data_IF_356024473278
#
_entry.id   IF_356024473278
#
_cell.length_a   1.000
_cell.length_b   1.000
_cell.length_c   1.000
_cell.angle_alpha   90.00
_cell.angle_beta   90.00
_cell.angle_gamma   90.00
#
_symmetry.space_group_name_H-M   'P 1'
#
loop_
_entity.id
_entity.type
_entity.pdbx_description
1 polymer ?
#
# COMPACT_ATOMS: atom_id res chain seq x y z
N UNK A 1 -12.22 -7.10 17.34
CA UNK A 1 -11.44 -7.82 16.61
C UNK A 1 -10.70 -6.68 15.44
N UNK A 2 -9.51 -6.55 15.18
CA UNK A 2 -9.05 -6.19 13.87
C UNK A 2 -8.72 -6.86 12.79
N UNK A 3 -9.06 -6.07 11.68
CA UNK A 3 -8.75 -6.86 10.26
C UNK A 3 -7.56 -6.54 9.29
N UNK A 4 -7.08 -6.78 9.12
CA UNK A 4 -6.12 -6.28 7.53
C UNK A 4 -5.39 -7.03 6.67
N UNK A 5 -4.75 -6.81 6.07
CA UNK A 5 -4.16 -6.92 4.63
C UNK A 5 -2.99 -7.64 5.24
N UNK A 6 -1.88 -8.77 4.80
CA UNK A 6 -0.81 -9.49 5.37
C UNK A 6 -0.31 -10.09 3.68
N UNK A 7 0.34 -9.28 2.94
CA UNK A 7 0.34 -7.92 2.98
C UNK A 7 -0.02 -7.88 1.52
N UNK A 8 -0.28 -6.20 1.11
CA UNK A 8 -0.44 -5.33 0.05
C UNK A 8 0.88 -5.40 -0.25
N UNK A 9 1.20 -4.91 -1.61
CA UNK A 9 2.47 -4.05 -1.83
C UNK A 9 2.98 -2.94 -2.97
N UNK A 10 3.36 -2.26 -3.21
CA UNK A 10 3.39 -0.66 -3.37
C UNK A 10 3.41 -1.09 -5.93
N UNK A 11 3.67 -2.41 -5.61
CA UNK A 11 3.89 -2.67 -7.24
C UNK A 11 2.72 -2.18 -8.22
N UNK A 12 2.02 -2.83 -7.39
CA UNK A 12 0.63 -3.43 -8.45
C UNK A 12 -0.66 -2.16 -8.51
N UNK A 13 -0.51 -1.11 -7.84
CA UNK A 13 -1.15 -0.35 -7.69
C UNK A 13 -0.87 1.45 -7.09
N UNK A 14 -0.95 2.54 -7.34
CA UNK A 14 -0.74 3.86 -6.96
C UNK A 14 -0.74 3.82 -5.85
N UNK A 15 0.24 4.46 -5.38
CA UNK A 15 0.20 4.47 -3.23
C UNK A 15 -0.85 5.19 -2.83
N UNK A 16 -2.08 6.16 -3.36
CA UNK A 16 -2.95 6.77 -3.44
C UNK A 16 -4.15 6.38 -3.39
N UNK A 17 -4.12 5.20 -4.57
CA UNK A 17 -5.41 4.20 -4.38
C UNK A 17 -5.33 2.88 -3.57
N UNK A 18 -3.92 2.54 -2.66
CA UNK A 18 -4.13 1.72 -1.76
C UNK A 18 -4.47 2.66 -0.53
N UNK A 19 -3.88 3.68 -0.29
CA UNK A 19 -3.87 4.74 0.64
C UNK A 19 -6.11 4.94 1.22
N UNK A 20 -6.57 4.95 -0.11
CA UNK A 20 -8.43 5.43 -0.48
C UNK A 20 -9.21 4.01 -0.30
N UNK A 21 -8.10 3.03 -0.56
CA UNK A 21 -8.83 1.35 -0.41
C UNK A 21 -8.82 1.37 0.96
N UNK A 22 -7.81 1.54 1.95
CA UNK A 22 -7.92 1.16 3.20
C UNK A 22 -8.61 2.36 4.20
N UNK A 23 -8.70 3.51 3.61
CA UNK A 23 -9.51 4.69 4.47
C UNK A 23 -11.07 3.45 4.20
N UNK A 24 -11.22 3.56 3.72
CA UNK A 24 -12.82 2.83 2.80
C UNK A 24 -12.98 2.21 4.10
N UNK A 25 -12.07 0.60 3.56
CA UNK A 25 -11.88 -0.45 5.08
C UNK A 25 -12.38 0.24 6.48
N UNK A 26 -11.27 1.10 6.33
CA UNK A 26 -11.54 1.50 7.46
C UNK A 26 -12.49 2.20 8.27
N UNK A 27 -13.17 2.91 7.31
CA UNK A 27 -14.75 3.45 7.89
C UNK A 27 -15.94 2.13 8.26
N UNK A 28 -15.58 1.56 7.05
CA UNK A 28 -16.72 0.42 6.97
C UNK A 28 -16.52 -0.84 8.02
N UNK A 29 -15.08 -0.65 8.63
CA UNK A 29 -15.03 -1.13 9.54
C UNK A 29 -15.28 -0.96 10.75
N UNK A 30 -15.19 0.44 10.92
CA UNK A 30 -15.57 0.81 12.19
C UNK A 30 -13.86 1.33 12.85
N UNK A 31 -13.06 1.60 12.51
CA UNK A 31 -11.59 2.12 12.65
C UNK A 31 -10.83 0.44 13.12
N UNK A 32 -11.20 -0.26 12.73
CA UNK A 32 -10.69 -1.72 12.46
C UNK A 32 -9.78 -2.36 11.87
N UNK A 33 -9.09 -1.14 10.85
CA UNK A 33 -8.07 -1.54 9.43
C UNK A 33 -7.06 -1.64 9.64
N UNK A 34 -6.15 -2.45 9.04
CA UNK A 34 -4.71 -2.45 9.68
C UNK A 34 -4.15 -2.67 7.95
N UNK A 35 -3.27 -1.87 7.60
CA UNK A 35 -2.45 -1.71 6.13
C UNK A 35 -1.49 -2.60 6.46
N UNK A 36 -1.13 -3.59 6.05
CA UNK A 36 0.30 -4.47 5.96
C UNK A 36 0.88 -4.28 4.47
N UNK A 37 1.65 -3.63 4.65
CA UNK A 37 2.37 -3.45 2.78
C UNK A 37 3.81 -4.14 2.97
N UNK A 38 3.92 -5.00 2.16
CA UNK A 38 5.74 -5.66 1.82
C UNK A 38 6.33 -5.80 0.50
N UNK A 39 6.78 -6.88 0.04
CA UNK A 39 8.05 -6.93 -0.86
C UNK A 39 6.75 -7.33 -1.83
N UNK A 40 6.00 -7.93 -1.66
CA UNK A 40 5.02 -9.01 -2.81
C UNK A 40 6.31 -10.22 -3.19
N UNK A 41 5.28 -10.97 -3.91
CA UNK A 41 6.33 -12.40 -4.18
C UNK A 41 6.13 -11.83 -5.78
N UNK A 42 7.24 -12.73 -6.00
CA UNK A 42 8.57 -12.83 -7.65
C UNK A 42 7.48 -13.48 -8.54
N UNK A 43 6.92 -14.59 -8.55
CA UNK A 43 6.46 -15.45 -8.93
C UNK A 43 4.74 -14.48 -9.06
N UNK A 44 4.46 -14.45 -8.33
CA UNK A 44 2.64 -13.65 -8.46
C UNK A 44 2.88 -12.25 -9.57
N UNK A 45 4.11 -11.85 -9.37
CA UNK A 45 4.57 -10.73 -10.66
C UNK A 45 4.81 -11.35 -11.92
N UNK A 46 5.44 -12.65 -11.71
CA UNK A 46 5.68 -13.43 -13.00
C UNK A 46 4.03 -13.29 -13.75
N UNK A 47 3.40 -13.82 -13.03
CA UNK A 47 2.00 -14.51 -13.46
C UNK A 47 0.64 -12.71 -13.98
N UNK A 48 1.49 -12.00 -13.06
CA UNK A 48 0.86 -10.33 -13.91
C UNK A 48 1.56 -9.75 -15.38
N UNK A 49 3.12 -10.17 -15.28
CA UNK A 49 3.35 -9.62 -16.70
C UNK A 49 4.11 -8.89 -16.00
N UNK A 50 4.87 -8.68 -14.53
CA UNK A 50 5.50 -7.33 -14.13
C UNK A 50 6.56 -8.36 -13.86
N UNK A 51 7.42 -6.94 -14.11
CA UNK A 51 9.33 -7.28 -13.72
C UNK A 51 9.11 -6.13 -12.44
N UNK A 52 9.78 -6.65 -11.28
CA UNK A 52 10.18 -5.72 -10.48
C UNK A 52 10.90 -5.14 -10.86
N UNK A 53 10.63 -3.54 -10.45
CA UNK A 53 11.49 -2.66 -11.52
C UNK A 53 12.43 -1.72 -10.67
N UNK A 54 11.75 -1.62 -9.16
CA UNK A 54 13.06 -0.95 -8.15
C UNK A 54 12.97 -1.71 -6.72
N UNK A 55 13.94 -1.37 -5.72
CA UNK A 55 14.34 -2.46 -5.10
C UNK A 55 12.91 -2.24 -3.86
N UNK A 56 13.00 -3.61 -3.37
CA UNK A 56 12.31 -3.83 -2.12
C UNK A 56 12.00 -2.92 -1.10
N UNK A 57 13.15 -2.42 -0.40
CA UNK A 57 12.78 -1.40 0.93
C UNK A 57 13.16 0.02 -0.07
N UNK A 58 13.50 -0.24 -0.94
CA UNK A 58 13.30 1.71 -1.69
C UNK A 58 11.50 2.03 -1.84
N UNK A 59 10.63 0.65 -2.58
CA UNK A 59 9.44 0.86 -2.94
C UNK A 59 8.34 0.75 -1.87
N UNK A 60 8.63 0.14 -0.55
CA UNK A 60 7.51 0.19 0.46
C UNK A 60 8.41 1.28 0.97
N UNK A 61 9.85 1.88 1.37
CA UNK A 61 9.90 3.54 2.42
C UNK A 61 9.14 4.12 1.65
N UNK A 62 8.93 4.42 -0.24
CA UNK A 62 8.73 5.38 -0.83
C UNK A 62 7.00 5.54 -0.47
N UNK A 63 6.36 4.37 -0.67
CA UNK A 63 5.34 4.24 -0.52
C UNK A 63 4.41 4.35 0.83
N UNK A 64 5.01 4.34 2.02
CA UNK A 64 4.84 4.55 3.40
C UNK A 64 4.87 5.80 3.66
N UNK A 65 5.43 6.61 3.17
CA UNK A 65 6.23 8.77 3.31
C UNK A 65 4.99 8.68 2.08
N UNK A 66 4.43 8.19 0.87
CA UNK A 66 3.46 8.99 0.64
C UNK A 66 2.29 8.54 1.08
N UNK A 67 1.86 7.52 1.83
CA UNK A 67 0.28 6.98 2.78
C UNK A 67 0.65 7.11 4.35
N UNK A 68 1.14 7.61 5.01
CA UNK A 68 1.32 8.47 5.79
C UNK A 68 0.38 10.10 5.83
N UNK A 69 1.28 10.64 5.31
CA UNK A 69 0.29 12.32 5.31
C UNK A 69 -1.11 12.14 4.70
N UNK A 70 -1.08 11.05 3.31
CA UNK A 70 -2.59 11.05 3.02
C UNK A 70 -3.53 10.47 3.75
N UNK A 71 -3.12 9.56 4.71
CA UNK A 71 -4.31 8.74 5.11
C UNK A 71 -3.97 9.77 6.65
N UNK A 72 -3.73 10.96 7.03
CA UNK A 72 -3.89 12.13 7.86
C UNK A 72 -4.73 13.06 7.30
N UNK A 73 -5.31 13.00 5.88
CA UNK A 73 -6.09 13.89 5.72
C UNK A 73 -4.74 15.33 4.71
N UNK A 74 -3.24 14.83 5.09
CA UNK A 74 -2.55 15.91 4.72
C UNK A 74 -2.44 16.16 3.07
N UNK A 75 -2.13 17.06 2.68
CA UNK A 75 -1.64 17.27 0.79
C UNK A 75 -0.73 16.36 0.77
N UNK A 76 -0.13 15.59 -0.36
CA UNK A 76 1.21 14.65 -0.76
C UNK A 76 1.25 15.51 -1.91
N UNK A 77 2.57 15.74 -1.60
CA UNK A 77 3.57 16.53 -2.80
C UNK A 77 4.88 15.38 -2.91
N UNK A 78 4.96 14.06 -3.97
CA UNK A 78 5.89 13.51 -3.83
C UNK A 78 6.65 13.17 -5.22
N UNK A 79 7.59 13.56 -5.67
CA UNK A 79 8.12 13.36 -6.82
C UNK A 79 9.10 12.47 -6.94
#
# INVERSE_FOLDING_TARGET
ASLGVSVTNPYTRHPLITGAGIASVNEVSGGRAILGIGAGASTLFDRQGLTRPYSPVTAIKEAVKTLQPFLRGETVDFH
#
